data_IF_725796397198
#
_entry.id   IF_725796397198
#
_cell.length_a   1.000
_cell.length_b   1.000
_cell.length_c   1.000
_cell.angle_alpha   90.00
_cell.angle_beta   90.00
_cell.angle_gamma   90.00
#
_symmetry.space_group_name_H-M   'P 1'
#
loop_
_entity.id
_entity.type
_entity.pdbx_description
1 polymer ?
#
# COMPACT_ATOMS: atom_id res chain seq x y z
N UNK A 1 4.08 30.64 15.45
CA UNK A 1 3.12 31.33 14.19
C UNK A 1 3.45 29.53 12.79
N UNK A 2 2.57 29.54 12.39
CA UNK A 2 2.67 28.54 10.91
C UNK A 2 3.32 29.24 10.07
N UNK A 3 4.62 28.79 9.33
CA UNK A 3 5.00 28.83 8.22
C UNK A 3 4.62 28.51 6.68
N UNK A 4 4.12 29.41 6.12
CA UNK A 4 3.56 28.60 5.08
C UNK A 4 5.22 28.57 3.85
N UNK A 5 5.46 27.55 3.36
CA UNK A 5 6.63 27.19 2.87
C UNK A 5 6.28 26.55 1.31
N UNK A 6 6.73 27.77 0.02
CA UNK A 6 6.77 26.99 -0.95
C UNK A 6 7.63 26.39 -1.00
N UNK A 7 7.59 25.01 -1.95
CA UNK A 7 8.45 24.19 -1.55
C UNK A 7 7.75 23.66 -3.68
N UNK A 8 9.03 23.93 -4.11
CA UNK A 8 9.67 23.66 -5.52
C UNK A 8 9.94 21.66 -5.57
N UNK A 9 8.62 20.75 -5.86
CA UNK A 9 8.62 19.96 -5.69
C UNK A 9 9.70 18.73 -6.88
N UNK A 10 8.94 19.53 -7.75
CA UNK A 10 9.74 18.88 -9.15
C UNK A 10 9.39 20.00 -10.46
N UNK A 11 9.97 20.34 -11.83
CA UNK A 11 9.83 21.12 -12.78
C UNK A 11 8.08 21.63 -13.50
N UNK A 12 7.60 20.08 -12.51
CA UNK A 12 5.47 20.56 -12.99
C UNK A 12 5.20 20.59 -11.87
N UNK A 13 5.58 20.31 -10.90
CA UNK A 13 4.95 20.35 -9.26
C UNK A 13 5.16 21.56 -8.78
N UNK A 14 4.30 22.22 -8.30
CA UNK A 14 5.10 23.16 -6.55
C UNK A 14 3.77 23.12 -5.35
N UNK A 15 4.41 22.73 -4.52
CA UNK A 15 3.36 23.09 -3.07
C UNK A 15 3.47 23.70 -2.27
N UNK A 16 2.32 24.08 -1.35
CA UNK A 16 2.60 25.54 -0.41
C UNK A 16 2.07 24.66 0.97
N UNK A 17 3.25 24.57 1.54
CA UNK A 17 3.14 23.56 2.72
C UNK A 17 3.10 24.35 4.07
N UNK A 18 1.91 23.84 4.60
CA UNK A 18 2.50 24.65 6.53
C UNK A 18 2.96 23.61 7.09
N UNK A 19 4.53 23.56 7.06
CA UNK A 19 5.00 23.03 8.15
C UNK A 19 4.77 23.32 9.34
N UNK A 20 4.44 22.51 10.09
CA UNK A 20 4.12 22.32 11.95
C UNK A 20 5.00 21.30 11.94
N UNK A 21 5.92 21.39 13.44
CA UNK A 21 7.56 20.42 13.72
C UNK A 21 6.50 19.21 13.87
N UNK A 22 5.76 18.45 13.46
CA UNK A 22 5.64 16.87 13.20
C UNK A 22 6.24 16.09 12.61
N UNK A 23 5.94 14.72 12.84
CA UNK A 23 6.41 13.88 11.81
C UNK A 23 5.93 14.12 10.67
N UNK A 24 6.52 13.59 9.24
CA UNK A 24 5.94 13.20 8.43
C UNK A 24 4.95 12.19 8.01
N UNK A 25 3.50 12.65 7.35
CA UNK A 25 2.88 11.78 7.54
C UNK A 25 2.92 11.22 6.26
N UNK A 26 2.66 9.51 6.56
CA UNK A 26 3.12 8.17 4.97
C UNK A 26 1.29 7.62 5.14
N UNK A 27 1.41 6.91 3.90
CA UNK A 27 0.41 5.66 3.97
C UNK A 27 0.19 4.63 5.02
N UNK A 28 1.55 4.72 5.61
CA UNK A 28 1.24 3.58 7.45
C UNK A 28 0.61 4.51 8.15
N UNK A 29 0.49 5.79 8.41
CA UNK A 29 0.19 6.15 9.47
C UNK A 29 -1.53 6.42 9.31
N UNK A 30 -1.80 6.85 8.22
CA UNK A 30 -3.08 6.24 6.98
C UNK A 30 -3.61 5.28 7.48
N UNK A 31 -3.26 3.83 7.70
CA UNK A 31 -3.80 2.53 7.63
C UNK A 31 -3.86 2.36 8.82
N UNK A 32 -2.67 3.13 10.09
CA UNK A 32 -3.08 2.53 11.42
C UNK A 32 -4.35 3.85 12.00
N UNK A 33 -4.07 4.72 11.26
CA UNK A 33 -5.87 5.63 12.35
C UNK A 33 -6.24 4.99 11.64
N UNK A 34 -7.06 4.67 10.41
CA UNK A 34 -8.23 3.84 9.95
C UNK A 34 -8.71 3.05 10.54
N UNK A 35 -7.79 1.66 11.21
CA UNK A 35 -7.70 0.67 11.84
C UNK A 35 -7.85 0.83 13.30
N UNK A 36 -7.47 1.81 13.50
CA UNK A 36 -7.85 2.41 15.03
C UNK A 36 -8.92 2.97 15.48
N UNK A 37 -9.70 3.48 14.43
CA UNK A 37 -11.17 4.17 14.31
C UNK A 37 -12.31 3.59 14.19
N UNK A 38 -11.72 2.18 13.18
CA UNK A 38 -12.90 1.02 13.57
C UNK A 38 -13.04 -0.03 14.19
N UNK A 39 -11.84 0.30 15.14
CA UNK A 39 -12.03 -0.44 16.64
C UNK A 39 -11.73 -1.87 16.01
N UNK A 40 -11.08 -2.21 14.84
CA UNK A 40 -10.53 -3.31 13.99
C UNK A 40 -8.69 -3.79 14.54
N UNK A 41 -8.59 -4.89 13.83
CA UNK A 41 -7.00 -4.76 13.49
C UNK A 41 -6.54 -5.99 12.56
N UNK A 42 -5.18 -5.43 12.29
CA UNK A 42 -4.84 -6.48 10.99
C UNK A 42 -3.71 -7.75 11.27
N UNK A 43 -4.56 -7.91 13.09
CA UNK A 43 -3.70 -9.17 13.51
C UNK A 43 -3.86 -10.40 13.07
N UNK A 44 -5.31 -10.65 12.48
CA UNK A 44 -6.26 -12.12 12.36
C UNK A 44 -6.20 -12.16 10.31
N UNK A 45 -5.89 -13.28 9.97
CA UNK A 45 -6.48 -13.45 8.87
C UNK A 45 -5.46 -12.98 7.55
N UNK A 46 -6.06 -12.81 6.84
CA UNK A 46 -5.17 -12.49 5.06
C UNK A 46 -5.52 -10.83 5.10
N UNK A 47 -4.21 -10.18 4.75
CA UNK A 47 -4.46 -8.80 4.34
C UNK A 47 -3.91 -8.77 3.21
N UNK A 48 -4.60 -8.43 2.13
CA UNK A 48 -4.06 -7.80 0.72
C UNK A 48 -3.90 -6.43 0.69
N UNK A 49 -2.46 -5.89 0.43
CA UNK A 49 -2.04 -4.83 0.08
C UNK A 49 -1.53 -4.38 -1.06
N UNK A 50 -2.15 -3.85 -1.85
CA UNK A 50 -1.99 -3.21 -3.21
C UNK A 50 -1.54 -1.77 -3.42
N UNK A 51 -0.64 -1.65 -4.17
CA UNK A 51 0.31 -0.54 -4.69
C UNK A 51 1.17 -0.74 -6.10
N UNK A 52 1.68 0.32 -6.33
CA UNK A 52 2.37 0.87 -7.38
C UNK A 52 3.46 1.78 -7.60
N UNK A 53 3.78 2.12 -6.62
CA UNK A 53 5.18 3.42 -6.31
C UNK A 53 5.57 2.94 -4.88
N UNK A 54 6.57 3.31 -4.86
CA UNK A 54 7.52 3.38 -3.40
C UNK A 54 5.96 4.33 -2.04
N UNK A 55 5.52 5.22 -2.62
CA UNK A 55 4.75 5.71 -1.62
C UNK A 55 3.70 4.46 -0.89
N UNK A 56 3.54 3.35 -1.15
CA UNK A 56 2.97 2.50 -0.96
C UNK A 56 3.59 1.27 0.04
N UNK A 57 5.18 1.49 -0.17
CA UNK A 57 5.84 0.32 1.15
C UNK A 57 5.68 0.41 2.50
N UNK A 58 5.26 1.98 2.75
CA UNK A 58 5.13 2.44 4.15
C UNK A 58 3.74 1.68 4.33
N UNK A 59 2.91 1.25 3.56
CA UNK A 59 1.15 0.59 4.28
C UNK A 59 1.74 -1.04 4.23
N UNK A 60 2.71 -1.39 3.48
CA UNK A 60 2.82 -2.38 3.28
C UNK A 60 3.72 -2.97 4.43
N UNK A 61 4.91 -2.24 4.87
CA UNK A 61 5.67 -2.15 6.64
C UNK A 61 4.88 -2.28 7.25
N UNK A 62 3.70 -1.44 7.87
CA UNK A 62 2.77 -1.52 8.95
C UNK A 62 1.81 -2.60 8.52
N UNK A 63 1.05 -3.30 7.63
CA UNK A 63 0.71 -4.42 7.61
C UNK A 63 1.70 -5.69 8.18
N UNK A 64 2.38 -5.83 7.67
CA UNK A 64 3.89 -6.93 8.07
C UNK A 64 4.21 -6.83 9.29
N UNK A 65 4.57 -5.76 10.05
CA UNK A 65 4.54 -5.73 11.24
C UNK A 65 3.66 -6.40 12.12
N UNK A 66 2.05 -5.69 11.86
CA UNK A 66 1.11 -6.40 12.43
C UNK A 66 0.61 -8.30 12.62
N UNK A 67 1.13 -8.35 11.40
CA UNK A 67 0.41 -9.88 10.44
C UNK A 67 1.48 -10.28 9.31
N UNK A 68 2.93 -10.45 10.13
CA UNK A 68 3.90 -11.60 8.93
C UNK A 68 3.46 -11.93 8.44
N UNK A 69 2.60 -12.92 8.51
CA UNK A 69 2.07 -14.10 8.01
C UNK A 69 1.32 -14.03 7.09
N UNK A 70 -0.06 -13.34 7.67
CA UNK A 70 -1.44 -12.94 6.83
C UNK A 70 -1.10 -11.85 5.72
N UNK A 71 -0.09 -11.05 5.48
CA UNK A 71 -0.02 -10.22 4.36
C UNK A 71 0.44 -10.97 3.28
N UNK A 72 -0.56 -10.05 1.91
CA UNK A 72 -0.49 -10.89 0.82
C UNK A 72 0.04 -9.09 0.28
N UNK A 73 1.10 -9.27 -1.09
CA UNK A 73 1.36 -8.20 -1.85
C UNK A 73 0.51 -8.20 -3.11
N UNK A 74 0.42 -7.06 -3.68
CA UNK A 74 0.27 -6.94 -5.31
C UNK A 74 0.35 -5.57 -5.99
N UNK A 75 1.16 -5.92 -6.63
CA UNK A 75 1.93 -4.36 -7.05
C UNK A 75 2.26 -4.44 -8.58
N UNK A 76 1.81 -2.93 -8.91
CA UNK A 76 1.18 -2.55 -10.61
C UNK A 76 2.69 -2.66 -11.58
N UNK A 77 2.91 -2.63 -12.44
CA UNK A 77 3.87 -1.93 -12.97
C UNK A 77 5.05 -1.41 -12.46
N UNK A 78 5.41 -2.65 -11.24
CA UNK A 78 7.07 -1.95 -10.20
C UNK A 78 8.22 -2.64 -11.01
N UNK A 79 8.69 -1.14 -11.13
CA UNK A 79 10.28 -1.42 -11.69
C UNK A 79 11.21 -2.39 -10.74
N UNK A 80 12.33 -2.88 -11.06
CA UNK A 80 12.96 -3.86 -10.48
C UNK A 80 13.50 -3.21 -9.00
N UNK A 81 13.83 -2.07 -8.66
CA UNK A 81 14.01 -1.78 -7.18
C UNK A 81 12.64 -1.68 -6.72
N UNK A 82 12.06 -1.77 -7.14
CA UNK A 82 10.50 -1.36 -6.25
C UNK A 82 10.33 -3.36 -5.71
N UNK A 83 10.30 -3.84 -6.79
CA UNK A 83 10.10 -5.74 -6.67
C UNK A 83 11.02 -6.28 -6.01
N UNK A 84 12.41 -5.88 -5.39
CA UNK A 84 13.00 -6.36 -4.86
C UNK A 84 12.72 -5.47 -3.43
N UNK A 85 12.19 -4.49 -3.44
CA UNK A 85 11.87 -3.65 -2.01
C UNK A 85 10.57 -4.68 -0.99
N UNK A 86 10.06 -4.72 -1.85
CA UNK A 86 7.99 -5.73 -1.20
C UNK A 86 8.88 -6.85 -1.35
N UNK A 87 9.66 -7.35 -2.33
CA UNK A 87 10.44 -8.85 -1.71
C UNK A 87 11.03 -9.01 -0.38
N UNK A 88 11.69 -8.22 -0.35
CA UNK A 88 12.32 -8.07 0.73
C UNK A 88 11.74 -7.74 2.00
N UNK A 89 10.57 -7.14 2.28
CA UNK A 89 9.74 -6.17 3.26
C UNK A 89 8.49 -7.60 3.50
N UNK A 90 8.48 -8.46 2.16
CA UNK A 90 7.68 -9.18 2.41
C UNK A 90 8.46 -10.67 3.25
N UNK A 91 9.31 -11.17 2.79
CA UNK A 91 10.49 -12.19 2.85
C UNK A 91 10.18 -13.53 2.59
N UNK A 92 8.84 -13.78 2.12
CA UNK A 92 7.99 -14.71 1.00
C UNK A 92 7.53 -14.30 -0.53
N UNK A 93 8.09 -14.96 -1.31
CA UNK A 93 7.70 -14.96 -3.00
C UNK A 93 6.56 -15.23 -3.32
N UNK A 94 6.15 -15.94 -2.58
CA UNK A 94 4.68 -16.81 -2.53
C UNK A 94 3.76 -15.69 -2.50
N UNK A 95 3.98 -14.87 -1.04
CA UNK A 95 2.93 -14.01 -1.18
C UNK A 95 2.58 -12.50 -1.83
N UNK A 96 3.78 -12.73 -2.90
CA UNK A 96 4.23 -11.58 -3.83
C UNK A 96 3.43 -11.65 -5.02
N UNK A 97 2.56 -11.19 -5.59
CA UNK A 97 2.36 -11.06 -6.79
C UNK A 97 2.71 -9.54 -7.94
N UNK A 98 3.15 -9.42 -8.86
CA UNK A 98 3.41 -8.47 -9.81
C UNK A 98 2.54 -8.80 -10.93
N UNK A 99 1.89 -7.70 -11.39
CA UNK A 99 1.67 -7.41 -12.76
C UNK A 99 1.64 -6.19 -13.41
N UNK A 100 1.32 -6.11 -14.77
CA UNK A 100 1.98 -5.25 -15.77
C UNK A 100 0.81 -3.77 -15.83
N UNK A 101 -0.39 -4.06 -15.48
CA UNK A 101 -0.98 -2.88 -15.55
C UNK A 101 -2.44 -3.55 -14.77
N UNK A 102 -3.03 -2.53 -14.40
CA UNK A 102 -4.89 -2.64 -13.01
C UNK A 102 -5.53 -3.87 -14.20
N UNK A 103 -5.71 -3.68 -15.20
CA UNK A 103 -6.80 -4.47 -15.74
C UNK A 103 -6.52 -6.26 -15.91
N UNK A 104 -5.23 -6.71 -15.04
CA UNK A 104 -4.98 -8.10 -15.12
C UNK A 104 -5.64 -8.37 -13.83
N UNK A 105 -6.00 -7.01 -13.11
CA UNK A 105 -6.81 -7.47 -11.55
C UNK A 105 -7.92 -7.66 -12.04
N UNK A 106 -8.54 -6.38 -13.06
CA UNK A 106 -10.04 -5.82 -13.15
C UNK A 106 -10.42 -7.49 -13.20
N UNK A 107 -9.87 -8.49 -14.32
CA UNK A 107 -9.97 -9.50 -14.92
C UNK A 107 -10.12 -10.37 -13.88
N UNK A 108 -8.80 -10.58 -13.22
CA UNK A 108 -9.21 -11.38 -12.27
C UNK A 108 -10.11 -11.44 -11.13
N UNK A 109 -10.15 -10.29 -10.26
CA UNK A 109 -11.54 -9.77 -9.78
C UNK A 109 -12.98 -10.52 -10.38
N UNK A 110 -13.28 -9.93 -11.61
CA UNK A 110 -14.34 -10.55 -11.96
C UNK A 110 -14.29 -11.87 -12.10
N UNK A 111 -13.56 -12.59 -12.75
CA UNK A 111 -13.82 -14.19 -12.95
C UNK A 111 -14.17 -14.50 -11.10
N UNK A 112 -13.43 -14.34 -10.32
CA UNK A 112 -13.60 -14.99 -8.78
C UNK A 112 -14.92 -14.42 -8.67
N UNK A 113 -15.47 -13.22 -8.64
CA UNK A 113 -17.04 -12.71 -8.53
C UNK A 113 -17.71 -13.69 -9.37
N UNK A 114 -17.18 -14.27 -10.89
CA UNK A 114 -18.43 -14.94 -11.59
C UNK A 114 -18.42 -16.68 -10.77
N UNK A 115 -17.26 -16.81 -10.60
CA UNK A 115 -17.12 -18.29 -9.88
C UNK A 115 -17.47 -18.44 -8.54
N UNK A 116 -17.63 -17.13 -7.53
CA UNK A 116 -18.62 -17.44 -6.76
C UNK A 116 -20.11 -17.34 -6.49
N UNK A 117 -20.56 -16.24 -7.65
CA UNK A 117 -22.00 -16.37 -8.20
C UNK A 117 -22.59 -17.99 -8.39
N UNK A 118 -21.97 -18.78 -9.05
CA UNK A 118 -21.93 -20.31 -9.60
C UNK A 118 -21.99 -21.30 -8.42
N UNK A 119 -21.33 -21.10 -7.06
CA UNK A 119 -21.54 -21.85 -5.88
C UNK A 119 -22.45 -21.43 -5.51
N UNK A 120 -23.16 -20.51 -5.05
CA UNK A 120 -24.23 -20.04 -4.30
C UNK A 120 -25.58 -20.42 -5.00
#
# INVERSE_FOLDING_TARGET
MKNLVLENSSPLEIEVCAHSSGAVWNKGDGVASLIASLHDSLKNGKVLVAGDTTSDLPMLQHVVSENPDGVMALFVGASESLRQSVGSIVGDDSRVCFVSCPDVIHAAFSRVLAAKIELD
#
